data_IF_988783783069
#
_entry.id   IF_988783783069
#
_cell.length_a   1.000
_cell.length_b   1.000
_cell.length_c   1.000
_cell.angle_alpha   90.00
_cell.angle_beta   90.00
_cell.angle_gamma   90.00
#
_symmetry.space_group_name_H-M   'P 1'
#
loop_
_entity.id
_entity.type
_entity.pdbx_description
1 polymer ?
#
# COMPACT_ATOMS: atom_id res chain seq x y z
N UNK A 1 3.66 4.06 -8.41
CA UNK A 1 4.62 3.23 -7.45
C UNK A 1 4.74 2.06 -6.96
N UNK A 2 3.07 2.48 -6.51
CA UNK A 2 2.44 1.14 -4.77
C UNK A 2 2.36 -0.44 -5.53
N UNK A 3 2.59 -0.56 -6.97
CA UNK A 3 2.52 -2.38 -7.20
C UNK A 3 3.79 -2.65 -8.56
N UNK A 4 4.79 -2.17 -8.55
CA UNK A 4 5.60 -2.99 -9.84
C UNK A 4 6.16 -4.03 -8.88
N UNK A 5 6.52 -5.05 -9.96
CA UNK A 5 6.80 -6.45 -9.98
C UNK A 5 7.61 -7.01 -8.43
N UNK A 6 7.29 -6.49 -7.51
CA UNK A 6 8.26 -8.17 -6.04
C UNK A 6 7.36 -9.11 -6.27
N UNK A 7 8.63 -10.28 -6.38
CA UNK A 7 8.17 -11.45 -6.76
C UNK A 7 7.83 -12.09 -4.82
N UNK A 8 7.22 -11.82 -4.21
CA UNK A 8 6.68 -12.13 -3.13
C UNK A 8 5.83 -13.09 -3.28
N UNK A 9 6.35 -14.50 -2.63
CA UNK A 9 5.80 -15.41 -2.61
C UNK A 9 4.89 -15.84 -1.35
N UNK A 10 4.02 -15.81 -1.75
CA UNK A 10 2.25 -15.83 -0.72
C UNK A 10 2.52 -17.51 -0.21
N UNK A 11 2.11 -17.34 1.43
CA UNK A 11 1.88 -18.84 2.19
C UNK A 11 0.68 -18.99 2.47
N UNK A 12 -0.54 -20.06 2.54
CA UNK A 12 -1.69 -19.74 3.33
C UNK A 12 -1.20 -20.16 4.64
N UNK A 13 -2.38 -20.40 5.78
CA UNK A 13 -2.02 -20.76 7.09
C UNK A 13 -1.99 -21.78 7.16
N UNK A 14 -2.22 -22.82 6.36
CA UNK A 14 -1.78 -24.24 6.13
C UNK A 14 0.02 -24.14 5.66
N UNK A 15 0.60 -23.39 5.60
CA UNK A 15 2.11 -23.64 4.48
C UNK A 15 1.98 -23.50 3.40
N UNK A 16 0.91 -24.02 2.64
CA UNK A 16 0.99 -24.02 1.15
C UNK A 16 1.05 -22.91 0.37
N UNK A 17 2.17 -23.00 -0.62
CA UNK A 17 2.31 -21.34 -1.73
C UNK A 17 1.21 -21.39 -2.25
N UNK A 18 0.51 -20.02 -2.15
CA UNK A 18 -0.14 -19.56 -3.29
C UNK A 18 0.18 -19.47 -4.21
N UNK A 19 -0.43 -19.92 -5.69
CA UNK A 19 0.02 -19.38 -7.18
C UNK A 19 0.38 -18.27 -7.24
N UNK A 20 1.98 -18.10 -7.83
CA UNK A 20 1.59 -16.90 -8.58
C UNK A 20 0.64 -16.06 -9.63
N UNK A 21 -0.17 -16.52 -10.54
CA UNK A 21 -0.51 -16.27 -11.10
C UNK A 21 -1.85 -16.03 -10.33
N UNK A 22 -2.88 -16.26 -8.99
CA UNK A 22 -3.11 -15.97 -8.56
C UNK A 22 -2.99 -14.31 -7.65
N UNK A 23 -2.21 -14.73 -7.46
CA UNK A 23 -1.43 -13.24 -6.70
C UNK A 23 -1.45 -12.31 -7.59
N UNK A 24 -1.09 -12.11 -8.95
CA UNK A 24 -1.18 -11.41 -9.72
C UNK A 24 -2.68 -10.98 -10.61
N UNK A 25 -3.46 -12.22 -10.59
CA UNK A 25 -4.59 -11.78 -11.21
C UNK A 25 -5.54 -10.73 -9.95
N UNK A 26 -5.18 -11.53 -8.46
CA UNK A 26 -5.85 -10.40 -7.22
C UNK A 26 -5.50 -8.78 -7.19
N UNK A 27 -3.98 -9.14 -7.48
CA UNK A 27 -3.57 -7.69 -7.92
C UNK A 27 -3.89 -6.67 -8.73
N UNK A 28 -4.07 -7.31 -10.24
CA UNK A 28 -4.80 -6.58 -11.53
C UNK A 28 -6.22 -5.76 -10.73
N UNK A 29 -6.96 -6.75 -10.03
CA UNK A 29 -8.48 -6.50 -9.62
C UNK A 29 -8.41 -5.65 -8.52
N UNK A 30 -7.02 -5.58 -7.64
CA UNK A 30 -6.94 -4.54 -6.68
C UNK A 30 -6.79 -3.25 -7.16
N UNK A 31 -5.81 -3.26 -8.00
CA UNK A 31 -5.57 -2.03 -8.81
C UNK A 31 -7.10 -1.36 -9.89
N UNK A 32 -7.79 -2.43 -10.01
CA UNK A 32 -9.27 -2.17 -10.82
C UNK A 32 -10.03 -1.30 -10.06
N UNK A 33 -10.26 -2.03 -8.55
CA UNK A 33 -10.93 -1.62 -7.02
C UNK A 33 -10.16 -0.14 -6.88
N UNK A 34 -9.11 0.13 -6.86
CA UNK A 34 -8.75 1.59 -6.31
C UNK A 34 -8.59 2.63 -7.74
N UNK A 35 -8.93 2.19 -8.88
CA UNK A 35 -9.25 2.87 -9.94
C UNK A 35 -10.67 3.47 -10.10
N UNK A 36 -11.73 2.41 -8.85
CA UNK A 36 -12.97 3.20 -8.93
C UNK A 36 -13.17 3.76 -7.98
N UNK A 37 -12.49 3.51 -6.44
CA UNK A 37 -12.33 4.44 -5.69
C UNK A 37 -12.44 6.10 -5.65
N UNK A 38 -11.31 6.40 -6.75
CA UNK A 38 -10.91 7.47 -7.62
C UNK A 38 -12.52 8.10 -8.56
N UNK A 39 -13.14 7.63 -8.98
CA UNK A 39 -14.39 8.02 -9.41
C UNK A 39 -15.48 8.16 -7.99
N UNK A 40 -15.08 7.11 -6.76
CA UNK A 40 -16.43 7.67 -5.84
C UNK A 40 -15.70 8.95 -5.62
N UNK A 41 -14.81 9.01 -5.05
CA UNK A 41 -13.85 9.80 -4.54
C UNK A 41 -14.68 11.81 -5.22
N UNK A 42 -14.45 11.65 -6.90
CA UNK A 42 -15.29 12.72 -7.73
C UNK A 42 -17.01 12.73 -7.15
N UNK A 43 -18.00 12.08 -6.42
CA UNK A 43 -19.18 12.26 -6.37
C UNK A 43 -19.15 12.33 -5.09
N UNK A 44 -18.12 11.95 -3.95
CA UNK A 44 -18.61 12.86 -3.16
C UNK A 44 -17.56 13.66 -2.47
N UNK A 45 -18.37 14.90 -1.79
CA UNK A 45 -17.67 16.49 -1.67
C UNK A 45 -16.83 16.09 -0.33
N UNK A 46 -17.71 15.67 0.39
CA UNK A 46 -16.96 15.19 1.65
C UNK A 46 -15.84 13.60 1.80
N UNK A 47 -14.67 13.47 3.23
CA UNK A 47 -14.27 12.94 2.66
C UNK A 47 -15.00 11.34 3.15
N UNK A 48 -14.14 10.41 2.99
CA UNK A 48 -14.38 9.87 3.69
C UNK A 48 -13.22 8.14 3.15
N UNK A 49 -13.13 7.22 4.46
CA UNK A 49 -12.26 6.14 4.23
C UNK A 49 -11.91 5.62 2.99
N UNK A 50 -10.61 5.08 2.94
CA UNK A 50 -10.73 3.79 1.88
C UNK A 50 -11.26 2.80 2.25
N UNK A 51 -11.15 2.12 2.97
CA UNK A 51 -12.30 0.99 3.23
C UNK A 51 -13.57 1.17 2.68
N UNK A 52 -14.31 2.43 3.38
CA UNK A 52 -15.90 2.80 2.85
C UNK A 52 -15.73 2.98 1.31
N UNK A 53 -14.95 3.71 0.92
CA UNK A 53 -14.74 3.27 -0.99
C UNK A 53 -15.14 2.15 -1.42
N UNK A 54 -13.97 1.19 -0.79
CA UNK A 54 -14.16 -0.10 -1.34
C UNK A 54 -15.23 -0.81 -1.38
N UNK A 55 -16.14 -0.76 -0.33
CA UNK A 55 -17.33 -1.28 0.12
C UNK A 55 -18.21 -0.88 -0.82
N UNK A 56 -18.21 0.46 -1.26
CA UNK A 56 -19.01 1.11 -2.52
C UNK A 56 -18.59 0.54 -3.86
N UNK A 57 -17.51 0.88 -3.98
CA UNK A 57 -17.08 0.18 -5.76
C UNK A 57 -17.77 -1.09 -5.29
N UNK A 58 -17.24 -2.31 -4.15
CA UNK A 58 -17.41 -3.78 -4.43
C UNK A 58 -19.13 -4.04 -4.19
N UNK A 59 -19.73 -3.09 -4.04
CA UNK A 59 -21.32 -2.88 -3.95
C UNK A 59 -21.84 -2.73 -5.83
N UNK A 60 -20.95 -1.83 -6.25
CA UNK A 60 -21.46 -1.37 -7.84
C UNK A 60 -20.66 -2.36 -8.81
N UNK A 61 -19.83 -2.85 -8.24
CA UNK A 61 -18.93 -3.74 -9.07
C UNK A 61 -18.87 -5.76 -8.56
N UNK A 62 -20.07 -6.14 -8.01
CA UNK A 62 -20.15 -7.29 -7.57
C UNK A 62 -18.99 -8.27 -8.19
N UNK A 63 -18.67 -8.56 -9.99
CA UNK A 63 -17.61 -9.33 -10.12
C UNK A 63 -16.51 -8.83 -9.60
N UNK A 64 -16.33 -7.99 -9.08
CA UNK A 64 -14.70 -7.41 -8.46
C UNK A 64 -14.45 -8.07 -6.86
N UNK A 65 -15.29 -8.91 -6.56
CA UNK A 65 -15.61 -9.67 -5.07
C UNK A 65 -14.49 -10.89 -5.21
N UNK A 66 -13.92 -11.06 -4.62
CA UNK A 66 -13.07 -12.44 -4.72
C UNK A 66 -13.66 -13.38 -3.33
N UNK A 67 -13.66 -14.61 -3.65
CA UNK A 67 -13.82 -15.82 -2.72
C UNK A 67 -12.83 -16.41 -2.71
N UNK A 68 -13.07 -17.48 -1.32
CA UNK A 68 -11.79 -18.18 -0.90
C UNK A 68 -10.94 -17.81 -0.77
N UNK A 69 -9.81 -18.44 -1.29
CA UNK A 69 -8.44 -18.07 -1.20
C UNK A 69 -7.74 -16.93 -1.78
N UNK A 70 -8.80 -16.76 -2.75
CA UNK A 70 -8.64 -15.10 -3.52
C UNK A 70 -9.29 -14.09 -2.61
N UNK A 71 -10.17 -14.10 -1.89
CA UNK A 71 -10.35 -13.32 -1.18
C UNK A 71 -9.20 -13.29 0.17
N UNK A 72 -8.45 -14.42 0.40
CA UNK A 72 -7.50 -14.31 1.46
C UNK A 72 -6.28 -13.22 0.62
N UNK A 73 -6.14 -13.03 -0.01
CA UNK A 73 -4.84 -12.32 -1.28
C UNK A 73 -5.70 -11.15 -1.43
N UNK A 74 -6.84 -10.80 -1.71
CA UNK A 74 -7.31 -9.76 -1.69
C UNK A 74 -7.17 -8.51 -0.21
N UNK A 75 -7.71 -9.33 0.95
CA UNK A 75 -7.12 -8.99 1.99
C UNK A 75 -5.76 -8.44 2.25
N UNK A 76 -4.87 -9.51 1.84
CA UNK A 76 -3.24 -9.08 1.93
C UNK A 76 -2.92 -8.09 1.19
N UNK A 77 -3.35 -7.65 0.37
CA UNK A 77 -3.26 -6.06 -0.75
C UNK A 77 -3.69 -5.28 -0.10
N UNK A 78 -4.97 -5.04 0.65
CA UNK A 78 -5.33 -4.26 1.73
C UNK A 78 -4.72 -3.97 2.57
N UNK A 79 -3.89 -5.07 3.14
CA UNK A 79 -3.21 -4.92 4.48
C UNK A 79 -1.36 -4.40 4.35
N UNK A 80 -1.24 -4.72 3.11
CA UNK A 80 -0.46 -3.85 2.53
C UNK A 80 -0.16 -2.27 1.92
N UNK A 81 -1.52 -2.10 1.61
CA UNK A 81 -1.70 -1.05 1.79
C UNK A 81 -1.46 -0.22 3.50
N UNK A 82 -2.14 -0.95 4.40
CA UNK A 82 -2.36 0.06 6.02
C UNK A 82 -1.04 0.05 6.33
N UNK A 83 -0.16 -1.19 5.73
CA UNK A 83 1.25 -1.24 6.44
C UNK A 83 2.25 0.21 5.92
N UNK A 84 1.85 0.34 3.98
CA UNK A 84 1.92 1.11 3.89
C UNK A 84 1.76 3.04 4.32
N UNK A 85 0.64 3.10 5.18
CA UNK A 85 0.13 4.39 5.63
C UNK A 85 0.28 4.32 7.30
N UNK A 86 1.13 3.06 7.65
CA UNK A 86 1.11 3.08 9.08
C UNK A 86 -0.41 3.31 10.10
N UNK A 87 -1.89 3.02 9.30
CA UNK A 87 -2.85 2.98 9.54
C UNK A 87 -3.86 2.08 8.85
N UNK A 88 -4.86 2.09 10.10
CA UNK A 88 -6.01 0.97 9.20
C UNK A 88 -6.48 1.28 8.43
N UNK A 89 -6.99 0.74 6.76
CA UNK A 89 -7.85 1.45 6.06
C UNK A 89 -9.32 2.01 6.07
N UNK A 90 -9.78 1.81 7.36
CA UNK A 90 -10.55 3.08 7.83
C UNK A 90 -10.18 4.24 8.23
N UNK A 91 -8.96 4.37 8.51
CA UNK A 91 -8.21 5.78 8.85
C UNK A 91 -7.78 6.63 7.40
N UNK A 92 -7.51 6.03 6.81
CA UNK A 92 -6.76 6.14 5.33
C UNK A 92 -8.03 6.94 4.34
N UNK A 93 -7.47 8.39 4.48
CA UNK A 93 -8.20 9.46 3.64
C UNK A 93 -8.70 8.79 1.98
N UNK A 94 -9.35 8.89 1.39
CA UNK A 94 -10.12 8.71 0.31
C UNK A 94 -9.81 9.74 -0.47
N UNK A 95 -9.83 11.09 -0.52
CA UNK A 95 -9.20 12.16 -0.87
C UNK A 95 -7.42 12.76 -0.89
N UNK A 96 -6.99 11.65 -0.25
CA UNK A 96 -5.26 12.01 0.05
C UNK A 96 -4.32 10.97 -0.56
N UNK A 97 -5.09 9.41 -0.09
CA UNK A 97 -4.02 8.34 0.17
C UNK A 97 -3.15 8.66 -1.28
N UNK A 98 -2.91 8.99 -2.30
CA UNK A 98 -2.73 9.22 -3.56
C UNK A 98 -1.90 10.45 -3.81
N UNK A 99 -2.15 11.18 -2.86
CA UNK A 99 -1.56 12.71 -2.94
C UNK A 99 0.19 12.58 -2.88
N UNK A 100 0.66 11.64 -1.90
CA UNK A 100 2.25 11.67 -1.82
C UNK A 100 2.30 10.66 -3.08
N UNK A 101 1.50 9.79 -3.78
CA UNK A 101 2.09 9.30 -5.27
C UNK A 101 2.32 10.38 -6.34
N UNK A 102 1.34 11.46 -6.13
CA UNK A 102 1.25 12.31 -6.98
C UNK A 102 2.76 13.36 -6.85
N UNK A 103 2.78 13.78 -5.79
CA UNK A 103 3.90 14.60 -5.20
C UNK A 103 5.43 13.77 -5.11
N UNK A 104 5.11 12.82 -5.03
CA UNK A 104 6.39 11.79 -5.75
C UNK A 104 6.82 11.83 -7.09
N UNK A 105 5.63 11.85 -7.99
CA UNK A 105 5.98 11.61 -9.16
C UNK A 105 6.74 12.24 -9.97
N UNK A 106 6.71 13.68 -9.29
CA UNK A 106 7.77 14.75 -9.88
C UNK A 106 9.11 14.26 -9.44
N UNK A 107 9.53 13.59 -8.30
CA UNK A 107 11.08 13.70 -7.53
C UNK A 107 10.92 12.42 -7.14
N UNK A 108 10.57 11.75 -7.74
CA UNK A 108 11.04 10.01 -7.71
C UNK A 108 12.12 9.67 -7.67
N UNK A 109 12.82 9.67 -5.97
CA UNK A 109 14.14 8.85 -6.43
C UNK A 109 13.93 7.89 -7.59
N UNK A 110 14.63 7.75 -8.96
CA UNK A 110 14.86 7.02 -9.64
C UNK A 110 15.63 5.90 -9.65
N UNK A 111 16.01 4.56 -8.95
CA UNK A 111 16.21 3.52 -8.53
C UNK A 111 15.70 2.21 -8.37
N UNK A 112 16.25 1.46 -7.85
CA UNK A 112 15.77 -0.16 -6.90
C UNK A 112 16.06 0.49 -5.67
N UNK A 113 14.69 -0.38 -4.74
CA UNK A 113 15.28 -0.42 -3.07
C UNK A 113 15.85 -1.33 -3.37
N UNK A 114 16.50 -0.55 -2.09
CA UNK A 114 18.02 -1.60 -1.26
C UNK A 114 17.56 -1.56 0.28
N UNK A 115 17.96 -2.81 0.54
CA UNK A 115 17.60 -3.07 2.67
C UNK A 115 19.06 -2.68 2.47
N UNK A 116 19.08 -1.18 3.74
CA UNK A 116 20.50 -0.90 3.95
C UNK A 116 21.13 -1.93 5.27
N UNK A 117 21.87 -2.54 4.70
CA UNK A 117 22.12 -4.41 5.69
C UNK A 117 23.20 -3.50 7.14
N UNK A 118 23.48 -2.17 7.60
CA UNK A 118 24.25 -2.06 8.44
C UNK A 118 23.07 -1.20 9.18
N UNK A 119 21.81 -1.18 8.75
CA UNK A 119 20.81 -0.21 9.32
C UNK A 119 21.62 1.20 8.94
N UNK A 120 20.30 2.46 9.57
CA UNK A 120 20.83 3.77 9.15
C UNK A 120 22.02 3.72 10.69
N UNK A 121 22.38 3.51 11.50
CA UNK A 121 23.43 4.24 12.14
C UNK A 121 24.24 4.52 11.64
N UNK A 122 24.89 3.94 11.07
CA UNK A 122 26.47 4.42 10.73
C UNK A 122 26.10 6.08 9.95
N UNK A 123 25.20 6.02 8.81
CA UNK A 123 24.47 7.78 8.41
C UNK A 123 24.34 8.17 9.47
N UNK A 124 23.39 8.26 10.90
CA UNK A 124 23.35 9.02 11.82
C UNK A 124 24.44 9.38 12.43
N UNK A 125 25.45 8.94 12.67
CA UNK A 125 26.77 8.65 13.68
C UNK A 125 27.53 10.03 12.96
N UNK A 126 27.79 9.28 11.63
CA UNK A 126 28.45 10.32 10.22
C UNK A 126 27.79 11.94 10.01
N UNK A 127 26.64 12.03 10.33
CA UNK A 127 25.94 13.47 10.25
C UNK A 127 26.33 14.12 11.75
N UNK A 128 25.64 13.20 12.72
CA UNK A 128 26.24 13.73 13.89
C UNK A 128 27.54 13.89 14.35
N UNK A 129 28.94 13.77 13.56
CA UNK A 129 30.44 14.50 13.90
C UNK A 129 30.89 15.72 13.95
N UNK A 130 30.74 16.34 14.97
CA UNK A 130 31.31 17.69 15.57
C UNK A 130 30.27 18.50 15.63
N UNK A 131 29.26 17.98 15.85
CA UNK A 131 27.77 18.79 16.35
C UNK A 131 27.33 18.56 18.20
N UNK A 132 27.57 20.08 18.48
CA UNK A 132 27.28 20.11 19.75
C UNK A 132 25.91 19.41 19.97
N UNK A 133 25.58 18.33 20.08
CA UNK A 133 23.93 17.91 20.45
C UNK A 133 23.77 17.32 22.26
N UNK A 134 23.08 18.04 22.40
CA UNK A 134 22.63 17.77 24.18
C UNK A 134 21.82 16.67 24.19
N UNK A 135 22.07 15.63 25.02
CA UNK A 135 20.72 14.73 24.67
C UNK A 135 20.31 14.93 26.35
N UNK A 136 19.08 14.08 26.29
CA UNK A 136 18.09 14.23 27.65
C UNK A 136 17.99 15.50 28.34
N UNK A 137 18.24 16.79 27.48
CA UNK A 137 18.10 18.18 27.79
C UNK A 137 16.80 19.07 27.83
#
# INVERSE_FOLDING_TARGET
>A
MLFHRYSCMLFNMDGHQVSQQMVMEVGDTFKRILAETVKVREEHPDDMSILQSISIVLNRHPELRQQGLAHEVLQWYICRMEAWFATDADMISLKTWDQASAIISEHVLTGGHGLVVQGYDPVVKALATDLDIRLNH
#
